data_IF_051004378381
#
_entry.id   IF_051004378381
#
_cell.length_a   1.000
_cell.length_b   1.000
_cell.length_c   1.000
_cell.angle_alpha   90.00
_cell.angle_beta   90.00
_cell.angle_gamma   90.00
#
_symmetry.space_group_name_H-M   'P 1'
#
loop_
_entity.id
_entity.type
_entity.pdbx_description
1 polymer ?
#
# COMPACT_ATOMS: atom_id res chain seq x y z
N UNK A 1 -28.69 -16.69 -2.57
CA UNK A 1 -27.45 -17.23 -1.78
C UNK A 1 -28.11 -16.26 -0.75
N UNK A 2 -27.65 -16.60 0.62
CA UNK A 2 -27.77 -15.90 1.93
C UNK A 2 -26.42 -14.78 1.82
N UNK A 3 -27.35 -13.65 1.93
CA UNK A 3 -26.37 -12.93 2.22
C UNK A 3 -25.30 -12.69 2.86
N UNK A 4 -24.30 -12.33 2.47
CA UNK A 4 -23.19 -12.38 3.33
C UNK A 4 -23.11 -11.09 4.68
N UNK A 5 -23.11 -11.39 5.77
CA UNK A 5 -22.66 -10.75 6.65
C UNK A 5 -21.49 -9.84 6.54
N UNK A 6 -21.76 -8.25 6.80
CA UNK A 6 -20.52 -7.66 6.59
C UNK A 6 -20.53 -6.87 8.43
N UNK A 7 -19.01 -6.53 8.89
CA UNK A 7 -18.99 -5.90 9.13
C UNK A 7 -18.14 -4.49 9.29
N UNK A 8 -18.19 -3.24 9.92
CA UNK A 8 -16.94 -2.26 9.66
C UNK A 8 -15.77 -3.19 10.15
N UNK A 9 -14.68 -2.65 9.63
CA UNK A 9 -13.24 -2.96 10.09
C UNK A 9 -12.46 -1.63 9.48
N UNK A 10 -11.66 -1.24 11.03
CA UNK A 10 -11.19 0.08 10.73
C UNK A 10 -9.69 -0.18 10.34
N UNK A 11 -8.99 0.48 9.15
CA UNK A 11 -7.68 -0.32 8.76
C UNK A 11 -6.97 1.40 9.08
N UNK A 12 -5.88 0.96 9.35
CA UNK A 12 -5.28 2.51 9.34
C UNK A 12 -4.01 1.88 8.44
N UNK A 13 -3.74 3.44 7.69
CA UNK A 13 -2.92 2.58 6.30
C UNK A 13 -1.62 3.73 6.45
N UNK A 14 -0.46 3.43 6.36
CA UNK A 14 0.89 4.35 6.30
C UNK A 14 1.73 3.31 5.21
N UNK A 15 2.64 4.59 5.14
CA UNK A 15 3.59 3.84 4.32
C UNK A 15 4.59 5.09 4.35
N UNK A 16 5.96 4.46 3.55
CA UNK A 16 7.40 5.37 3.91
C UNK A 16 7.26 6.28 4.86
N UNK A 17 7.87 5.74 6.08
CA UNK A 17 7.76 6.14 7.09
C UNK A 17 9.79 6.17 7.21
N UNK A 18 10.49 5.83 6.69
CA UNK A 18 11.61 5.87 6.27
C UNK A 18 12.59 6.25 7.92
N UNK A 19 12.75 5.00 8.69
CA UNK A 19 12.78 4.79 10.05
C UNK A 19 12.27 5.96 11.10
N UNK A 20 11.68 6.76 10.42
CA UNK A 20 10.68 7.02 11.61
C UNK A 20 9.08 6.30 12.24
N UNK A 21 9.05 6.70 13.64
CA UNK A 21 7.63 6.36 13.97
C UNK A 21 6.90 7.60 14.39
N UNK A 22 5.73 6.81 14.38
CA UNK A 22 4.57 7.83 14.10
C UNK A 22 3.31 7.33 15.27
N UNK A 23 2.58 8.83 15.65
CA UNK A 23 1.22 8.03 16.31
C UNK A 23 0.20 7.44 15.84
N UNK A 24 0.14 5.98 15.96
CA UNK A 24 -1.20 5.22 15.57
C UNK A 24 -2.42 5.54 15.97
N UNK A 25 -3.63 6.20 15.77
CA UNK A 25 -4.68 6.10 15.94
C UNK A 25 -5.41 4.58 16.02
N UNK A 26 -6.60 4.42 16.96
CA UNK A 26 -7.04 3.14 17.08
C UNK A 26 -7.30 2.55 15.64
N UNK A 27 -7.17 1.25 15.11
CA UNK A 27 -8.08 0.53 14.69
C UNK A 27 -7.62 -0.98 14.90
N UNK A 28 -8.54 -1.62 14.04
CA UNK A 28 -8.12 -2.75 13.54
C UNK A 28 -7.38 -3.56 13.09
N UNK A 29 -6.71 -3.71 12.20
CA UNK A 29 -6.18 -3.57 11.27
C UNK A 29 -4.88 -2.40 10.94
N UNK A 30 -3.27 -2.97 10.51
CA UNK A 30 -2.32 -1.78 10.54
C UNK A 30 -1.85 -2.05 8.62
N UNK A 31 -1.78 -1.56 7.85
CA UNK A 31 -1.18 -1.60 6.48
C UNK A 31 0.33 -0.58 6.56
N UNK A 32 1.66 -1.05 6.41
CA UNK A 32 2.20 -0.49 5.85
C UNK A 32 2.45 -0.82 4.74
N UNK A 33 2.75 0.24 3.82
CA UNK A 33 2.67 0.21 2.37
C UNK A 33 4.63 0.29 1.76
N UNK A 34 5.28 -0.16 2.53
CA UNK A 34 6.71 -0.07 2.22
C UNK A 34 7.70 1.01 2.12
N UNK A 35 8.13 0.88 2.34
CA UNK A 35 9.86 2.19 2.89
C UNK A 35 9.51 2.16 4.46
N UNK A 36 10.17 1.03 5.17
CA UNK A 36 10.30 0.97 6.47
C UNK A 36 11.55 1.98 7.00
N UNK A 37 12.63 1.47 6.25
CA UNK A 37 13.76 2.28 6.42
C UNK A 37 14.18 3.52 4.72
N UNK A 38 15.42 3.29 5.84
CA UNK A 38 15.82 4.59 4.64
C UNK A 38 16.88 3.64 3.73
N UNK A 39 17.95 2.58 4.13
CA UNK A 39 18.73 2.27 3.36
C UNK A 39 18.63 0.85 3.79
N UNK A 40 17.49 -0.05 4.09
CA UNK A 40 17.10 -1.17 4.88
C UNK A 40 18.34 -1.66 5.10
N UNK A 41 19.16 -1.17 6.13
CA UNK A 41 19.77 -2.03 6.98
C UNK A 41 19.53 -2.90 8.17
N UNK A 42 19.72 -4.50 8.46
CA UNK A 42 19.54 -4.69 9.69
C UNK A 42 18.75 -4.03 11.12
N UNK A 43 20.12 -2.95 11.67
CA UNK A 43 19.83 -2.51 12.17
C UNK A 43 18.14 -1.36 12.10
N UNK A 44 17.72 -0.79 10.97
CA UNK A 44 16.84 -0.11 10.91
C UNK A 44 15.45 -0.82 10.45
N UNK A 45 15.55 -1.78 9.79
CA UNK A 45 14.68 -2.92 9.83
C UNK A 45 14.52 -3.57 11.21
N UNK A 46 15.14 -4.03 11.78
CA UNK A 46 14.97 -4.35 13.58
C UNK A 46 13.92 -3.49 14.09
N UNK A 47 14.48 -2.31 14.21
CA UNK A 47 13.80 -1.00 14.98
C UNK A 47 12.15 -1.02 14.50
N UNK A 48 12.15 -1.25 12.93
CA UNK A 48 11.12 -0.67 11.82
C UNK A 48 9.92 -2.04 12.78
N UNK A 49 10.41 -3.01 12.87
CA UNK A 49 9.91 -4.04 12.99
C UNK A 49 9.14 -4.17 13.93
N UNK A 50 10.01 -4.01 15.30
CA UNK A 50 9.82 -3.70 17.08
C UNK A 50 8.98 -2.91 16.78
N UNK A 51 8.86 -1.80 16.46
CA UNK A 51 7.46 -0.72 16.89
C UNK A 51 6.13 -1.26 16.12
N UNK A 52 5.95 -1.81 14.95
CA UNK A 52 4.97 -2.56 14.46
C UNK A 52 4.57 -3.58 15.36
N UNK A 53 5.40 -4.49 15.65
CA UNK A 53 4.75 -5.56 16.58
C UNK A 53 4.52 -5.16 17.96
N UNK A 54 5.00 -3.75 18.80
CA UNK A 54 4.74 -3.28 19.74
C UNK A 54 2.82 -2.82 19.66
N UNK A 55 2.67 -2.36 18.21
CA UNK A 55 1.03 -1.72 18.12
C UNK A 55 0.18 -2.53 18.48
N UNK A 56 -0.97 -2.10 19.35
CA UNK A 56 -2.03 -2.67 19.63
C UNK A 56 -3.00 -2.89 18.45
N UNK A 57 -3.18 -3.68 17.21
CA UNK A 57 -3.79 -3.89 16.50
C UNK A 57 -4.01 -5.74 16.23
N UNK A 58 -5.45 -6.14 15.54
CA UNK A 58 -5.55 -7.30 15.14
C UNK A 58 -4.77 -8.42 14.36
N UNK A 59 -4.25 -7.45 13.74
CA UNK A 59 -3.90 -7.79 12.47
C UNK A 59 -2.65 -6.57 12.03
N UNK A 60 -1.30 -7.53 11.12
CA UNK A 60 -0.32 -6.04 10.92
C UNK A 60 0.17 -6.66 9.23
N UNK A 61 -0.07 -5.81 8.70
CA UNK A 61 0.28 -6.35 7.29
C UNK A 61 0.93 -5.38 6.37
N UNK A 62 2.50 -6.07 6.03
CA UNK A 62 3.47 -5.38 5.78
C UNK A 62 3.97 -5.56 4.56
N UNK A 63 4.38 -4.80 3.64
CA UNK A 63 5.09 -4.76 2.59
C UNK A 63 6.57 -4.34 2.25
N UNK A 64 7.69 -4.58 2.14
CA UNK A 64 8.68 -3.92 1.18
C UNK A 64 8.35 -2.37 0.65
N UNK A 65 9.52 -1.94 0.20
CA UNK A 65 9.58 -0.50 -0.60
C UNK A 65 11.10 -0.56 -1.33
N UNK A 66 11.32 0.39 -2.04
CA UNK A 66 12.72 0.16 -2.69
C UNK A 66 14.21 0.77 -2.15
N UNK A 67 13.15 1.38 -0.80
CA UNK A 67 14.15 1.71 -0.11
C UNK A 67 15.15 0.92 1.13
N UNK A 68 14.12 -0.56 1.61
CA UNK A 68 13.78 -1.63 2.18
C UNK A 68 15.59 -2.30 1.48
N UNK A 69 16.23 -2.06 1.01
CA UNK A 69 17.05 -2.91 -0.20
C UNK A 69 17.64 -4.28 0.31
N UNK A 70 18.02 -4.47 1.69
CA UNK A 70 18.31 -5.91 1.55
C UNK A 70 17.20 -6.79 1.96
N UNK A 71 16.32 -6.41 1.80
CA UNK A 71 15.26 -7.38 1.43
C UNK A 71 14.76 -7.95 -0.21
N UNK A 72 15.35 -7.02 -1.08
CA UNK A 72 15.49 -7.59 -2.28
C UNK A 72 17.10 -8.47 -2.64
N UNK A 73 17.40 -9.65 -1.92
CA UNK A 73 18.38 -10.22 -2.06
C UNK A 73 18.86 -10.01 -3.68
N UNK A 74 18.64 -10.23 -4.94
CA UNK A 74 19.10 -10.05 -6.49
C UNK A 74 19.84 -8.85 -6.37
N UNK A 75 18.69 -7.84 -6.06
CA UNK A 75 19.27 -6.13 -6.10
C UNK A 75 20.45 -6.00 -5.16
N UNK A 76 20.59 -6.61 -3.61
CA UNK A 76 21.48 -5.78 -2.83
C UNK A 76 22.66 -7.05 -2.87
N UNK A 77 23.01 -8.29 -3.39
CA UNK A 77 23.72 -8.84 -4.18
C UNK A 77 24.37 -8.07 -5.48
N UNK A 78 24.00 -7.15 -5.99
CA UNK A 78 24.63 -6.52 -7.12
C UNK A 78 25.01 -4.85 -6.76
N UNK A 79 23.66 -4.71 -5.69
CA UNK A 79 24.43 -3.10 -5.90
C UNK A 79 24.78 -2.56 -4.32
N UNK A 80 24.44 -3.67 -3.07
CA UNK A 80 24.52 -3.43 -1.79
C UNK A 80 26.09 -2.37 -1.17
N UNK A 81 26.60 -3.24 -1.56
CA UNK A 81 28.07 -2.04 -2.08
C UNK A 81 28.46 -1.24 -1.90
N UNK A 82 27.48 -0.37 -2.80
CA UNK A 82 27.32 1.16 -3.30
C UNK A 82 27.22 1.89 -2.01
N UNK A 83 25.48 1.25 -1.31
CA UNK A 83 24.83 1.77 -0.43
C UNK A 83 25.54 1.73 1.27
N UNK A 84 25.71 0.71 1.37
CA UNK A 84 26.17 0.04 3.02
C UNK A 84 28.17 -0.44 2.74
N UNK A 85 28.81 0.42 2.18
CA UNK A 85 30.00 0.62 1.94
C UNK A 85 31.07 0.35 2.62
N UNK A 86 31.00 -1.26 2.14
CA UNK A 86 32.22 -2.49 2.45
C UNK A 86 31.55 -2.95 3.63
N UNK A 87 30.13 -2.75 4.25
CA UNK A 87 29.90 -3.54 5.50
C UNK A 87 28.65 -4.50 4.96
N UNK A 88 28.75 -5.16 3.60
CA UNK A 88 27.33 -5.92 3.67
C UNK A 88 26.45 -6.42 4.47
N UNK A 89 25.86 -6.95 4.40
CA UNK A 89 24.55 -7.89 5.58
C UNK A 89 24.44 -8.56 4.86
N UNK A 90 23.73 -10.02 5.43
CA UNK A 90 22.72 -11.06 5.01
C UNK A 90 21.47 -10.55 4.64
N UNK A 91 21.11 -10.50 3.01
CA UNK A 91 19.37 -10.52 2.90
C UNK A 91 18.79 -11.50 3.70
N UNK A 92 19.34 -12.76 3.79
CA UNK A 92 18.31 -13.55 4.74
C UNK A 92 18.42 -13.44 5.91
N UNK A 93 19.27 -12.93 6.60
CA UNK A 93 18.71 -12.65 7.93
C UNK A 93 18.12 -11.33 8.24
N UNK A 94 18.00 -10.56 7.41
CA UNK A 94 17.39 -9.15 7.02
C UNK A 94 16.15 -9.70 6.83
N UNK A 95 15.65 -10.35 6.27
CA UNK A 95 14.45 -11.26 5.42
C UNK A 95 13.69 -11.92 6.90
N UNK A 96 14.64 -12.42 7.68
CA UNK A 96 14.09 -13.33 8.70
C UNK A 96 13.43 -12.20 9.97
N UNK A 97 14.14 -11.21 9.94
CA UNK A 97 14.28 -10.17 11.00
C UNK A 97 12.46 -9.92 10.53
N UNK A 98 11.76 -9.65 9.49
CA UNK A 98 10.35 -9.19 8.93
C UNK A 98 9.82 -10.41 8.93
N UNK A 99 10.20 -11.72 8.22
CA UNK A 99 8.93 -12.75 7.71
C UNK A 99 9.00 -13.80 8.97
N UNK A 100 9.69 -13.50 9.75
CA UNK A 100 9.58 -14.59 10.77
C UNK A 100 8.97 -13.70 12.21
N UNK A 101 8.61 -12.48 11.63
CA UNK A 101 7.61 -11.74 13.12
C UNK A 101 6.55 -12.87 13.28
N UNK A 102 6.08 -12.79 14.30
CA UNK A 102 4.43 -13.81 15.22
C UNK A 102 3.55 -13.02 14.90
N UNK A 103 3.31 -11.74 14.51
CA UNK A 103 2.34 -10.87 14.60
C UNK A 103 1.98 -9.60 13.08
N UNK A 104 3.11 -10.05 12.10
CA UNK A 104 3.05 -9.14 11.25
C UNK A 104 3.10 -10.23 9.79
N UNK A 105 1.72 -10.34 9.32
CA UNK A 105 1.90 -10.68 7.86
C UNK A 105 3.12 -9.70 6.97
N UNK A 106 4.09 -10.38 6.63
CA UNK A 106 4.73 -10.07 5.77
C UNK A 106 4.28 -10.41 4.03
N UNK A 107 4.51 -9.58 2.84
CA UNK A 107 3.85 -10.12 1.98
C UNK A 107 4.88 -9.30 0.66
N UNK A 108 4.99 -10.32 -0.19
CA UNK A 108 6.37 -10.15 -0.95
C UNK A 108 6.06 -10.57 -2.39
N UNK A 109 4.89 -9.86 -2.92
CA UNK A 109 4.58 -10.32 -4.40
C UNK A 109 3.61 -11.36 -4.22
N UNK A 110 2.80 -11.36 -3.15
CA UNK A 110 1.95 -13.02 -2.60
C UNK A 110 0.55 -12.12 -2.12
N UNK A 111 -0.15 -13.63 -1.80
CA UNK A 111 -1.56 -12.83 -1.35
C UNK A 111 -2.06 -14.07 0.05
N UNK A 112 -2.78 -13.70 0.79
CA UNK A 112 -2.86 -13.91 2.43
C UNK A 112 -4.39 -13.77 2.85
N UNK A 113 -4.96 -14.56 3.40
CA UNK A 113 -6.10 -14.81 4.16
C UNK A 113 -6.24 -13.80 5.49
N UNK A 114 -6.27 -12.95 5.94
CA UNK A 114 -6.37 -12.41 7.17
C UNK A 114 -7.77 -12.60 7.63
N UNK A 115 -7.71 -12.93 8.84
CA UNK A 115 -8.73 -13.19 10.27
C UNK A 115 -8.52 -12.44 11.17
N UNK A 116 -9.56 -11.58 11.48
CA UNK A 116 -9.62 -11.09 12.80
C UNK A 116 -9.95 -11.82 14.39
N UNK A 117 -9.17 -11.72 14.81
CA UNK A 117 -9.94 -12.80 15.92
C UNK A 117 -10.19 -12.67 17.34
N UNK A 118 -9.64 -11.11 17.90
CA UNK A 118 -10.28 -10.20 18.74
C UNK A 118 -11.91 -10.54 19.05
N UNK A 119 -12.38 -10.88 20.20
CA UNK A 119 -13.50 -11.07 20.62
C UNK A 119 -14.33 -9.73 20.57
N UNK A 120 -13.52 -8.77 20.87
CA UNK A 120 -13.74 -7.06 20.90
C UNK A 120 -14.16 -6.78 19.46
N UNK A 121 -13.43 -7.25 18.80
CA UNK A 121 -13.13 -6.88 17.36
C UNK A 121 -14.31 -7.14 16.38
N UNK A 122 -14.15 -6.76 14.73
CA UNK A 122 -15.41 -6.88 14.07
C UNK A 122 -15.17 -8.37 13.78
N UNK A 123 -14.54 -9.40 13.60
CA UNK A 123 -14.48 -11.02 13.77
C UNK A 123 -14.32 -11.02 12.25
N UNK A 124 -13.73 -10.24 11.03
CA UNK A 124 -13.82 -10.07 9.70
C UNK A 124 -12.63 -10.69 9.01
N UNK A 125 -13.19 -11.31 7.94
CA UNK A 125 -11.84 -12.16 7.03
C UNK A 125 -11.88 -11.77 5.72
N UNK A 126 -10.74 -11.10 5.08
CA UNK A 126 -11.03 -11.02 3.93
C UNK A 126 -9.25 -11.57 3.11
N UNK A 127 -9.21 -11.40 1.72
CA UNK A 127 -7.98 -11.85 1.20
C UNK A 127 -7.29 -10.33 0.81
N UNK A 128 -5.77 -10.48 1.04
CA UNK A 128 -4.80 -9.60 0.80
C UNK A 128 -3.79 -9.78 -0.17
N UNK A 129 -3.37 -8.72 -1.09
CA UNK A 129 -2.55 -9.21 -2.12
C UNK A 129 -1.41 -8.05 -1.87
N UNK A 130 -0.13 -8.62 -1.84
CA UNK A 130 1.03 -7.40 -1.49
C UNK A 130 2.04 -7.62 -2.36
N UNK A 131 2.62 -6.23 -3.01
CA UNK A 131 4.08 -6.38 -3.64
C UNK A 131 4.66 -5.29 -3.13
N UNK A 132 5.89 -5.34 -3.55
CA UNK A 132 6.51 -3.99 -3.25
C UNK A 132 7.47 -3.30 -4.50
N UNK A 133 6.79 -3.98 -5.40
CA UNK A 133 7.30 -3.97 -6.80
C UNK A 133 7.01 -2.44 -7.43
N UNK A 134 7.65 -2.09 -8.03
CA UNK A 134 7.44 -0.34 -8.71
C UNK A 134 8.03 -0.32 -10.10
N UNK A 135 8.04 0.11 -10.99
CA UNK A 135 8.34 0.36 -11.98
C UNK A 135 9.81 1.72 -11.82
N UNK A 136 11.04 0.89 -12.44
CA UNK A 136 12.34 1.67 -12.38
C UNK A 136 12.31 3.21 -12.35
N UNK A 137 12.64 4.07 -10.91
CA UNK A 137 13.02 5.16 -10.94
C UNK A 137 14.75 5.27 -10.18
N UNK A 138 15.61 5.21 -11.49
CA UNK A 138 16.40 5.21 -10.69
C UNK A 138 17.42 4.06 -10.12
N UNK A 139 18.36 3.90 -9.78
CA UNK A 139 18.89 2.57 -8.76
C UNK A 139 18.09 1.97 -7.16
N UNK A 140 17.32 1.48 -7.50
CA UNK A 140 16.64 1.15 -6.09
C UNK A 140 16.06 0.16 -5.96
N UNK A 141 15.78 -1.12 -5.16
CA UNK A 141 15.36 -2.46 -4.87
C UNK A 141 13.88 -2.42 -5.41
N UNK A 142 13.61 -3.21 -5.61
CA UNK A 142 12.34 -3.43 -5.78
C UNK A 142 11.89 -3.42 -7.65
N UNK A 143 12.57 -2.68 -8.33
CA UNK A 143 12.32 -1.84 -9.73
C UNK A 143 12.31 -3.07 -10.41
N UNK A 144 10.95 -2.94 -11.70
CA UNK A 144 11.26 -3.74 -12.84
C UNK A 144 11.23 -2.43 -14.07
N UNK A 145 11.63 -3.06 -15.16
CA UNK A 145 11.35 -2.17 -16.38
C UNK A 145 10.06 -2.00 -16.85
N UNK A 146 9.96 -0.47 -17.21
CA UNK A 146 8.35 -0.15 -17.71
C UNK A 146 8.45 0.52 -19.61
N UNK A 147 7.29 0.33 -20.14
CA UNK A 147 7.67 0.68 -21.34
C UNK A 147 7.54 2.36 -20.70
N UNK A 148 8.73 2.85 -22.52
CA UNK A 148 8.74 4.17 -22.47
C UNK A 148 7.68 4.97 -22.86
N UNK A 149 6.72 4.01 -23.17
CA UNK A 149 5.15 4.92 -23.62
C UNK A 149 4.43 3.99 -23.06
N UNK A 150 4.02 4.56 -21.26
CA UNK A 150 3.42 3.44 -20.63
C UNK A 150 1.55 4.05 -20.84
N UNK A 151 1.50 5.24 -21.52
CA UNK A 151 0.57 5.63 -22.31
C UNK A 151 0.00 5.51 -23.18
N UNK A 152 0.43 4.80 -24.42
CA UNK A 152 0.06 4.29 -25.71
C UNK A 152 -0.55 2.85 -25.18
N UNK A 153 -2.12 2.83 -25.33
CA UNK A 153 -2.79 1.30 -25.22
C UNK A 153 -1.78 0.41 -26.27
N UNK A 154 -0.88 0.25 -27.09
CA UNK A 154 -0.05 -0.81 -27.96
C UNK A 154 1.30 -0.76 -27.44
N UNK A 155 1.64 -0.35 -26.33
CA UNK A 155 2.84 -0.14 -25.72
C UNK A 155 2.67 -1.81 -24.47
N UNK A 156 3.78 -2.89 -24.55
CA UNK A 156 3.55 -3.86 -23.82
C UNK A 156 4.12 -3.40 -22.15
N UNK A 157 2.89 -3.61 -21.51
CA UNK A 157 2.90 -3.30 -20.03
C UNK A 157 3.73 -4.77 -19.51
N UNK A 158 4.27 -4.96 -18.16
CA UNK A 158 4.70 -5.67 -17.27
C UNK A 158 3.19 -6.27 -16.95
N UNK A 159 3.56 -7.83 -17.00
CA UNK A 159 2.25 -9.19 -16.67
C UNK A 159 2.24 -9.11 -15.12
N UNK A 160 3.40 -8.99 -14.67
CA UNK A 160 3.31 -9.09 -13.19
C UNK A 160 2.18 -8.81 -12.01
N UNK A 161 1.15 -7.79 -12.61
CA UNK A 161 0.29 -7.36 -11.69
C UNK A 161 -0.93 -8.63 -11.86
N UNK A 162 -0.31 -9.25 -13.04
CA UNK A 162 -1.84 -10.36 -13.19
C UNK A 162 -1.95 -11.37 -12.48
N UNK A 163 -1.04 -11.64 -11.70
CA UNK A 163 -1.20 -12.21 -10.31
C UNK A 163 -1.48 -11.79 -9.01
N UNK A 164 -2.65 -10.64 -9.61
CA UNK A 164 -3.31 -10.36 -8.50
C UNK A 164 -4.85 -11.04 -8.52
N UNK A 165 -5.22 -11.69 -7.51
CA UNK A 165 -6.20 -12.60 -7.84
C UNK A 165 -7.37 -11.85 -7.65
N UNK A 166 -8.25 -12.31 -8.51
CA UNK A 166 -9.45 -11.64 -8.88
C UNK A 166 -10.89 -11.37 -8.15
N UNK A 167 -10.16 -11.81 -6.75
CA UNK A 167 -11.11 -12.31 -5.31
C UNK A 167 -10.57 -11.31 -4.50
N UNK A 168 -9.08 -10.75 -4.66
CA UNK A 168 -8.49 -9.59 -3.53
C UNK A 168 -9.83 -8.26 -2.85
N UNK A 169 -9.71 -8.36 -1.77
CA UNK A 169 -10.64 -7.56 -1.37
C UNK A 169 -9.74 -6.32 -1.64
N UNK A 170 -8.79 -6.52 -0.65
CA UNK A 170 -7.49 -5.37 -0.38
C UNK A 170 -6.34 -5.59 -1.52
N UNK A 171 -5.39 -4.54 -2.60
CA UNK A 171 -4.02 -4.61 -2.55
C UNK A 171 -3.71 -3.84 -1.93
N UNK A 172 -1.87 -3.58 -1.82
CA UNK A 172 -0.80 -3.46 -0.85
C UNK A 172 -0.14 -3.33 -2.02
N UNK A 173 0.33 -1.80 -2.89
CA UNK A 173 1.25 -1.69 -3.34
C UNK A 173 2.24 -0.92 -3.02
N UNK A 174 3.84 -0.96 -3.04
CA UNK A 174 4.43 0.15 -2.73
C UNK A 174 4.19 1.41 -3.72
N UNK A 175 3.99 1.22 -5.40
CA UNK A 175 3.97 1.99 -6.12
C UNK A 175 2.61 2.86 -5.82
N UNK A 176 2.07 3.65 -6.28
CA UNK A 176 0.92 3.84 -6.56
C UNK A 176 0.62 3.49 -7.92
N UNK A 177 -1.08 3.11 -8.01
CA UNK A 177 -1.52 3.22 -10.03
C UNK A 177 -1.13 4.71 -10.33
N UNK A 178 -1.19 4.28 -12.15
CA UNK A 178 -1.13 5.33 -12.59
C UNK A 178 -2.51 6.18 -12.44
N UNK A 179 -2.36 7.63 -12.36
CA UNK A 179 -3.20 8.84 -12.40
C UNK A 179 -4.47 8.55 -10.85
N UNK A 180 -3.65 7.93 -10.08
CA UNK A 180 -4.26 7.86 -8.29
C UNK A 180 -3.15 7.59 -7.51
N UNK A 181 -3.00 9.04 -6.56
CA UNK A 181 -1.95 8.94 -5.14
C UNK A 181 -0.78 8.93 -6.29
N UNK A 182 -0.57 9.70 -7.47
CA UNK A 182 0.95 9.36 -8.06
C UNK A 182 0.93 10.85 -8.44
N UNK A 183 0.27 11.94 -8.00
CA UNK A 183 0.81 13.33 -8.26
C UNK A 183 2.29 13.94 -8.05
N UNK A 184 2.75 14.80 -9.16
CA UNK A 184 4.14 14.85 -8.40
C UNK A 184 4.10 16.26 -9.12
N UNK A 185 5.01 17.38 -8.19
CA UNK A 185 5.46 18.30 -8.87
C UNK A 185 5.36 18.72 -10.26
N UNK A 186 5.86 18.33 -11.19
CA UNK A 186 6.25 18.22 -12.60
C UNK A 186 4.81 17.62 -13.14
N UNK A 187 3.49 17.40 -12.89
CA UNK A 187 1.92 17.43 -13.15
C UNK A 187 1.76 16.26 -13.82
N UNK A 188 2.78 15.26 -14.11
CA UNK A 188 3.02 14.01 -14.84
C UNK A 188 2.61 12.83 -14.05
N UNK A 189 1.68 11.98 -14.12
CA UNK A 189 1.93 10.75 -13.81
C UNK A 189 2.92 10.01 -13.33
N UNK A 190 3.45 9.58 -11.95
CA UNK A 190 4.75 8.54 -12.13
C UNK A 190 4.12 6.75 -11.38
N UNK A 191 2.44 6.72 -11.58
CA UNK A 191 2.54 5.75 -11.18
C UNK A 191 2.20 4.84 -12.33
N UNK A 192 2.01 3.64 -11.60
CA UNK A 192 2.20 2.13 -12.34
C UNK A 192 0.55 2.09 -13.81
N UNK A 193 0.92 1.82 -14.71
CA UNK A 193 -0.08 1.74 -15.84
C UNK A 193 -0.45 0.55 -15.67
N UNK A 194 0.22 -0.63 -15.80
CA UNK A 194 -0.14 -2.01 -15.87
C UNK A 194 -0.82 -2.13 -14.53
N UNK A 195 -0.35 -1.55 -12.92
CA UNK A 195 -1.19 -1.65 -11.84
C UNK A 195 -2.77 -1.14 -12.01
N UNK A 196 -2.64 0.21 -12.59
CA UNK A 196 -4.52 0.85 -13.08
C UNK A 196 -5.02 -0.10 -13.60
N UNK A 197 -4.89 -0.86 -14.43
CA UNK A 197 -5.31 -1.87 -15.36
C UNK A 197 -5.76 -3.11 -14.57
N UNK A 198 -5.11 -3.89 -13.77
CA UNK A 198 -5.46 -4.91 -12.87
C UNK A 198 -6.49 -4.37 -11.43
N UNK A 199 -6.35 -3.03 -11.00
CA UNK A 199 -7.11 -2.58 -10.44
C UNK A 199 -8.37 -2.49 -11.11
N UNK A 200 -8.52 -1.93 -12.32
CA UNK A 200 -9.69 -2.00 -12.94
C UNK A 200 -10.05 -3.60 -13.53
N UNK A 201 -9.41 -4.55 -13.44
CA UNK A 201 -9.95 -5.83 -13.42
C UNK A 201 -10.43 -6.70 -12.37
N UNK A 202 -10.00 -6.18 -11.05
CA UNK A 202 -10.22 -6.96 -9.98
C UNK A 202 -11.17 -6.24 -9.27
N UNK A 203 -10.57 -5.26 -9.22
CA UNK A 203 -11.75 -4.01 -8.50
C UNK A 203 -11.75 -4.13 -7.21
N UNK A 204 -10.36 -4.10 -6.47
CA UNK A 204 -10.61 -4.32 -4.94
C UNK A 204 -11.28 -3.28 -3.86
N UNK A 205 -12.14 -3.81 -2.57
CA UNK A 205 -12.52 -2.54 -2.41
C UNK A 205 -11.65 -1.11 -1.68
N UNK A 206 -10.08 -1.56 -1.48
CA UNK A 206 -9.20 -0.83 -1.10
C UNK A 206 -7.98 -1.21 -1.49
N UNK A 207 -6.91 -0.20 -2.49
CA UNK A 207 -5.75 -0.37 -2.64
C UNK A 207 -4.91 0.81 -1.77
N UNK A 208 -3.82 0.53 -1.06
CA UNK A 208 -2.91 1.07 -0.63
C UNK A 208 -1.96 1.00 -1.22
N UNK A 209 -0.94 2.32 -0.72
CA UNK A 209 0.55 2.56 -1.59
C UNK A 209 1.04 3.75 -0.71
N UNK A 210 2.56 3.88 -1.56
CA UNK A 210 2.93 4.99 -0.90
C UNK A 210 4.11 5.41 -2.27
N UNK A 211 5.34 5.57 -2.12
CA UNK A 211 6.29 5.77 -2.79
C UNK A 211 6.27 7.32 -3.31
N UNK A 212 5.33 7.62 -4.00
CA UNK A 212 4.91 9.12 -4.44
C UNK A 212 4.44 9.72 -3.10
N UNK A 213 5.46 10.70 -2.41
CA UNK A 213 5.45 11.17 -1.09
C UNK A 213 3.97 12.49 -1.43
N UNK A 214 4.15 13.00 -2.72
CA UNK A 214 3.63 14.35 -2.96
C UNK A 214 1.92 13.87 -3.27
N UNK A 215 1.91 12.19 -3.23
CA UNK A 215 0.85 11.83 -3.99
C UNK A 215 0.14 11.64 -3.22
N UNK A 216 -0.12 11.55 -1.44
CA UNK A 216 -0.44 11.52 -0.38
C UNK A 216 -2.10 11.56 -0.41
N UNK A 217 -2.56 10.86 -0.57
CA UNK A 217 -4.30 11.43 -0.39
C UNK A 217 -5.30 9.81 -0.33
N UNK A 218 -6.24 10.17 -0.66
CA UNK A 218 -7.12 9.06 -1.42
C UNK A 218 -7.99 9.26 -2.14
N UNK A 219 -8.47 8.57 -3.14
CA UNK A 219 -9.42 8.43 -4.48
C UNK A 219 -10.34 7.49 -4.66
N UNK A 220 -11.32 7.69 -4.51
CA UNK A 220 -12.56 6.60 -5.13
C UNK A 220 -12.89 6.87 -6.56
N UNK A 221 -12.17 5.63 -7.12
CA UNK A 221 -12.70 5.17 -8.63
C UNK A 221 -13.75 4.14 -8.73
N UNK A 222 -14.66 4.73 -9.85
CA UNK A 222 -15.99 4.15 -10.13
C UNK A 222 -15.51 3.39 -11.79
N UNK A 223 -14.95 2.50 -11.90
CA UNK A 223 -14.78 1.68 -13.13
C UNK A 223 -15.43 1.47 -14.19
N UNK A 224 -15.42 1.62 -14.85
CA UNK A 224 -15.95 1.46 -16.44
C UNK A 224 -16.39 0.42 -16.98
N UNK A 225 -17.53 -0.34 -16.58
CA UNK A 225 -18.07 -2.04 -16.81
C UNK A 225 -18.00 -2.45 -18.38
N UNK A 226 -17.85 -1.62 -19.04
CA UNK A 226 -19.06 -1.38 -20.65
C UNK A 226 -18.70 -0.71 -21.65
N UNK A 227 -17.45 -0.40 -21.23
CA UNK A 227 -16.65 -0.06 -22.77
C UNK A 227 -16.26 -1.11 -23.84
N UNK A 228 -17.62 -1.47 -25.01
CA UNK A 228 -17.80 -2.31 -25.38
C UNK A 228 -16.40 -1.95 -27.19
N UNK A 229 -15.54 -1.14 -26.68
CA UNK A 229 -13.84 -0.96 -27.63
C UNK A 229 -13.53 -1.74 -26.87
N UNK A 230 -13.21 -2.65 -25.72
CA UNK A 230 -12.04 -3.16 -25.17
C UNK A 230 -11.38 -2.78 -24.25
N UNK A 231 -10.95 -1.27 -24.18
CA UNK A 231 -10.45 -0.33 -23.37
C UNK A 231 -10.53 -0.01 -22.38
N UNK A 232 -9.84 -0.30 -20.84
CA UNK A 232 -10.19 -0.06 -19.60
C UNK A 232 -9.99 1.68 -19.70
N UNK A 233 -11.11 2.04 -18.75
CA UNK A 233 -11.62 3.12 -18.26
C UNK A 233 -11.83 3.60 -16.71
N UNK A 234 -11.75 4.68 -15.86
CA UNK A 234 -12.71 5.15 -14.99
C UNK A 234 -13.70 5.91 -15.70
N UNK A 235 -14.79 5.57 -14.95
CA UNK A 235 -16.35 6.34 -15.28
C UNK A 235 -16.20 7.37 -14.36
N UNK A 236 -15.85 7.78 -13.27
CA UNK A 236 -15.58 9.08 -12.58
C UNK A 236 -14.67 8.43 -11.34
N UNK A 237 -13.95 9.61 -10.80
CA UNK A 237 -13.29 9.85 -9.81
C UNK A 237 -13.74 10.14 -8.99
N UNK A 238 -13.58 10.28 -7.53
CA UNK A 238 -13.86 11.66 -6.25
C UNK A 238 -12.48 11.50 -5.68
N UNK A 239 -11.67 12.77 -5.88
CA UNK A 239 -11.12 13.06 -4.95
C UNK A 239 -11.39 13.36 -3.37
N UNK A 240 -10.49 12.86 -2.52
CA UNK A 240 -10.98 12.94 -0.93
C UNK A 240 -10.49 14.47 -0.61
N UNK A 241 -10.85 15.17 0.54
CA UNK A 241 -10.59 16.30 1.02
C UNK A 241 -10.31 15.61 2.42
N UNK A 242 -9.16 15.65 3.14
CA UNK A 242 -8.81 15.41 4.17
C UNK A 242 -9.32 15.81 5.69
N UNK A 243 -10.27 15.15 5.86
CA UNK A 243 -10.83 15.82 7.36
C UNK A 243 -10.23 16.44 8.51
N UNK A 244 -8.98 15.84 8.59
CA UNK A 244 -7.87 16.03 9.55
C UNK A 244 -7.00 16.94 9.62
N UNK A 245 -7.30 17.35 7.89
CA UNK A 245 -6.04 18.55 7.94
C UNK A 245 -6.10 19.96 8.65
N UNK A 246 -4.99 20.29 9.00
CA UNK A 246 -5.16 21.40 10.15
C UNK A 246 -5.80 21.43 11.43
N UNK A 247 -5.81 20.28 11.66
CA UNK A 247 -6.50 20.14 12.94
C UNK A 247 -6.42 18.61 13.96
N UNK A 248 -6.87 18.61 15.16
CA UNK A 248 -6.47 17.20 15.48
C UNK A 248 -7.78 16.29 15.34
N UNK A 249 -8.97 16.26 14.19
CA UNK A 249 -9.35 15.31 13.93
C UNK A 249 -8.59 14.07 13.10
N UNK A 250 -9.39 12.73 13.14
CA UNK A 250 -8.60 11.92 11.83
C UNK A 250 -9.04 12.15 10.67
N UNK A 251 -7.58 11.66 9.90
CA UNK A 251 -7.65 11.47 8.70
C UNK A 251 -8.50 10.59 7.80
N UNK A 252 -9.90 10.48 8.25
CA UNK A 252 -10.76 9.52 7.58
C UNK A 252 -11.57 9.14 6.44
N UNK A 253 -11.30 8.35 5.78
CA UNK A 253 -11.93 8.03 4.98
C UNK A 253 -12.97 6.67 5.31
N UNK A 254 -14.60 7.29 5.04
CA UNK A 254 -15.54 6.38 4.86
C UNK A 254 -16.04 5.77 4.29
N UNK A 255 -15.87 4.66 3.73
CA UNK A 255 -16.20 3.66 2.68
C UNK A 255 -17.57 2.99 3.35
N UNK A 256 -18.34 3.43 4.38
CA UNK A 256 -19.33 2.41 4.83
C UNK A 256 -21.10 3.10 4.65
N UNK A 257 -20.99 4.85 4.40
CA UNK A 257 -22.21 4.77 3.96
C UNK A 257 -22.38 6.06 5.24
N UNK A 258 -21.63 5.63 6.67
CA UNK A 258 -22.56 6.70 7.69
C UNK A 258 -22.24 7.80 7.50
N UNK A 259 -20.95 8.57 7.29
CA UNK A 259 -20.67 10.28 7.02
C UNK A 259 -20.43 10.17 5.40
N UNK A 260 -20.31 9.31 4.76
CA UNK A 260 -19.69 9.04 2.80
C UNK A 260 -21.25 8.28 2.08
N UNK A 261 -21.23 8.00 1.10
CA UNK A 261 -21.76 7.14 0.41
C UNK A 261 -21.41 5.48 0.33
N UNK A 262 -21.54 4.35 1.11
CA UNK A 262 -20.90 3.28 0.72
C UNK A 262 -20.22 2.86 -0.46
N UNK A 263 -19.21 2.39 -0.46
CA UNK A 263 -18.09 1.68 -1.70
C UNK A 263 -19.42 0.99 -2.38
N UNK A 264 -19.14 1.05 -3.97
CA UNK A 264 -19.97 0.42 -4.97
C UNK A 264 -19.29 -0.74 -5.51
N UNK A 265 -19.74 -1.39 -5.71
CA UNK A 265 -19.20 -2.85 -6.55
C UNK A 265 -18.18 -3.02 -7.78
N UNK A 266 -18.23 -1.53 -8.20
CA UNK A 266 -17.65 -1.15 -9.13
C UNK A 266 -16.46 -0.35 -8.80
N UNK A 267 -16.38 -0.16 -7.62
CA UNK A 267 -15.87 1.07 -6.99
C UNK A 267 -14.22 0.49 -6.34
N UNK A 268 -13.43 1.28 -6.46
CA UNK A 268 -11.74 1.31 -5.50
C UNK A 268 -11.74 2.17 -4.42
N UNK A 269 -11.28 2.27 -3.19
CA UNK A 269 -10.84 3.43 -2.85
C UNK A 269 -9.21 3.08 -3.03
N UNK A 270 -8.70 4.05 -3.54
CA UNK A 270 -7.06 4.37 -3.61
C UNK A 270 -6.49 5.24 -2.53
N UNK A 271 -5.80 4.71 -1.68
CA UNK A 271 -5.13 5.47 -0.47
C UNK A 271 -3.42 5.05 -1.27
N UNK A 272 -3.27 7.14 -1.01
CA UNK A 272 -1.98 6.87 -1.01
C UNK A 272 -1.37 7.27 0.66
N UNK A 273 -0.63 6.36 1.14
CA UNK A 273 -0.57 6.60 2.60
C UNK A 273 0.94 6.97 3.36
N UNK A 274 1.22 7.76 2.32
CA UNK A 274 2.93 8.39 2.25
C UNK A 274 2.85 9.04 3.95
N UNK A 275 3.72 8.58 4.30
CA UNK A 275 3.79 9.33 5.95
C UNK A 275 4.87 10.82 5.59
N UNK A 276 6.35 10.35 5.22
CA UNK A 276 6.86 11.70 5.15
C UNK A 276 6.60 12.22 3.79
N UNK A 277 6.53 13.63 3.94
CA UNK A 277 6.09 14.65 2.89
C UNK A 277 7.15 15.11 2.33
N UNK A 278 8.37 15.65 3.01
CA UNK A 278 9.68 16.37 2.82
C UNK A 278 10.17 15.73 1.43
N UNK A 279 10.96 16.06 0.59
CA UNK A 279 11.47 15.38 -0.53
C UNK A 279 13.43 15.25 -0.09
N UNK A 280 13.82 14.66 -0.66
CA UNK A 280 14.84 14.56 -0.76
C UNK A 280 15.37 15.01 -1.60
N UNK A 281 16.71 15.93 -1.58
CA UNK A 281 17.48 16.00 0.23
C UNK A 281 16.68 17.37 0.21
N UNK A 282 16.65 17.12 1.90
CA UNK A 282 15.65 17.98 2.84
C UNK A 282 16.67 18.75 2.86
N UNK A 283 15.91 20.19 2.50
CA UNK A 283 16.72 21.65 2.56
C UNK A 283 15.94 22.45 3.88
N UNK A 284 14.78 21.53 4.52
CA UNK A 284 14.64 21.85 5.52
C UNK A 284 14.37 20.77 6.62
N UNK A 285 13.32 21.19 7.81
CA UNK A 285 13.00 20.13 8.73
C UNK A 285 11.67 18.77 8.27
N UNK A 286 12.12 17.60 8.35
CA UNK A 286 11.11 16.72 8.37
C UNK A 286 9.78 16.81 8.50
N UNK A 287 9.13 17.14 7.40
CA UNK A 287 7.74 16.97 7.86
C UNK A 287 6.75 15.85 7.53
N UNK A 288 6.13 15.74 7.98
CA UNK A 288 5.30 14.51 8.47
C UNK A 288 3.64 14.28 8.10
N UNK A 289 3.08 13.19 7.08
CA UNK A 289 1.64 13.45 7.39
C UNK A 289 1.05 12.36 8.33
N UNK A 290 0.17 12.75 8.69
CA UNK A 290 -0.81 11.78 9.92
C UNK A 290 -1.03 10.40 8.74
N UNK A 291 -1.14 9.64 9.40
CA UNK A 291 -1.76 8.09 9.16
C UNK A 291 -3.33 8.29 8.37
N UNK A 292 -3.65 7.79 7.13
CA UNK A 292 -5.04 7.57 7.13
C UNK A 292 -5.73 6.58 7.33
N UNK A 293 -6.84 6.68 7.86
CA UNK A 293 -7.49 5.87 8.79
C UNK A 293 -9.04 5.78 7.59
N UNK A 294 -9.24 4.41 7.28
CA UNK A 294 -10.34 3.73 6.71
C UNK A 294 -11.52 3.11 7.01
N UNK A 295 -12.69 3.51 7.24
CA UNK A 295 -13.07 2.59 8.06
C UNK A 295 -14.47 2.09 6.50
N UNK A 296 -14.51 0.39 6.13
CA UNK A 296 -14.67 -0.15 5.39
C UNK A 296 -15.14 -1.34 5.44
N UNK A 297 -16.60 -1.90 5.07
CA UNK A 297 -17.25 -2.97 5.19
C UNK A 297 -16.71 -4.40 5.12
N UNK A 298 -16.01 -5.43 5.66
CA UNK A 298 -15.66 -6.87 5.39
C UNK A 298 -16.52 -7.91 6.00
N UNK A 299 -16.15 -8.67 4.94
CA UNK A 299 -17.07 -10.26 5.43
C UNK A 299 -16.90 -10.68 7.04
N UNK A 300 -17.67 -10.83 7.96
CA UNK A 300 -17.38 -11.81 8.85
C UNK A 300 -17.27 -13.09 8.73
N UNK A 301 -16.01 -13.94 9.15
CA UNK A 301 -16.22 -15.24 9.26
C UNK A 301 -16.95 -16.10 9.97
N UNK A 302 -17.54 -16.49 9.33
CA UNK A 302 -18.13 -17.44 10.24
C UNK A 302 -17.80 -18.39 10.67
N UNK A 303 -17.82 -18.63 12.07
CA UNK A 303 -17.26 -19.57 13.09
C UNK A 303 -18.13 -21.26 12.45
N UNK A 304 -17.47 -21.74 11.82
CA UNK A 304 -17.66 -23.45 11.53
C UNK A 304 -17.50 -24.01 13.09
#
# INVERSE_FOLDING_TARGET
MAEQVVRKTRIVCISDTHNCTVNLPKGDVLIHAGDLTNQGSASEISKAIKWLEDADFDAKIVIAGNHDITLDQSFYSQHGHVFHNQKPQSSEECLALVSSSPSITYLNHESATIRLLSAKGPQTQFTVFGSPYSPRYGRWAFNYDESTHPDDASSPLTTIWDDVPSHADIVVTHTPPRNHGDATIEQRPKGCEALRRALWRVRPKLAVCGHIHDGRGAHRVVWDKVSGSGRFAEKSVSVWSDPGAGSNKLSLVDLTGKKGSLLGEDETCVVNAAILKSRHPHREEKQFNRPIVVDVELPVWAAR
#
